data_IF_800224632305
#
_entry.id   IF_800224632305
#
_cell.length_a   1.000
_cell.length_b   1.000
_cell.length_c   1.000
_cell.angle_alpha   90.00
_cell.angle_beta   90.00
_cell.angle_gamma   90.00
#
_symmetry.space_group_name_H-M   'P 1'
#
loop_
_entity.id
_entity.type
_entity.pdbx_description
1 polymer ?
#
# COMPACT_ATOMS: atom_id res chain seq x y z
N UNK A 1 11.40 7.14 11.82
CA UNK A 1 11.02 8.57 11.06
C UNK A 1 10.15 7.65 10.11
N UNK A 2 8.99 8.89 9.75
CA UNK A 2 7.73 8.50 8.61
C UNK A 2 8.70 8.35 7.05
N UNK A 3 8.09 7.40 6.30
CA UNK A 3 9.07 7.27 4.92
C UNK A 3 8.34 8.11 3.85
N UNK A 4 9.52 8.24 3.39
CA UNK A 4 9.06 9.52 2.10
C UNK A 4 8.18 9.07 1.22
N UNK A 5 7.31 10.17 0.61
CA UNK A 5 6.46 9.41 -0.36
C UNK A 5 6.92 9.12 -1.40
N UNK A 6 8.15 9.34 -2.38
CA UNK A 6 8.74 8.59 -2.85
C UNK A 6 9.15 7.00 -2.89
N UNK A 7 9.61 6.76 -1.56
CA UNK A 7 10.01 5.88 -0.84
C UNK A 7 8.93 4.93 -0.87
N UNK A 8 7.28 5.35 -0.53
CA UNK A 8 6.30 4.43 -0.53
C UNK A 8 6.02 4.08 -2.01
N UNK A 9 5.83 4.78 -2.87
CA UNK A 9 5.69 4.81 -4.52
C UNK A 9 6.19 3.56 -5.19
N UNK A 10 7.84 3.48 -4.66
CA UNK A 10 8.73 2.70 -5.12
C UNK A 10 8.45 1.43 -4.65
N UNK A 11 7.89 1.53 -3.39
CA UNK A 11 7.48 -0.26 -2.44
C UNK A 11 6.03 -0.79 -3.35
N UNK A 12 5.28 0.34 -3.81
CA UNK A 12 3.65 -0.57 -3.85
C UNK A 12 3.75 -0.57 -5.44
N UNK A 13 4.85 0.45 -6.05
CA UNK A 13 4.79 0.13 -7.82
C UNK A 13 4.54 -1.60 -8.26
N UNK A 14 5.58 -2.78 -7.77
CA UNK A 14 5.16 -3.88 -8.11
C UNK A 14 3.79 -4.37 -7.84
N UNK A 15 2.91 -3.68 -6.89
CA UNK A 15 1.71 -3.86 -6.33
C UNK A 15 0.61 -4.05 -7.50
N UNK A 16 0.75 -2.65 -8.68
CA UNK A 16 -0.06 -2.08 -9.07
C UNK A 16 -0.91 -3.40 -10.33
N UNK A 17 -0.50 -4.51 -10.51
CA UNK A 17 -1.11 -4.97 -11.26
C UNK A 17 -2.18 -5.95 -10.64
N UNK A 18 -1.43 -6.71 -9.23
CA UNK A 18 -2.60 -7.24 -8.71
C UNK A 18 -3.77 -6.13 -8.13
N UNK A 19 -3.38 -5.05 -7.75
CA UNK A 19 -4.81 -3.65 -7.60
C UNK A 19 -5.28 -3.64 -8.42
N UNK A 20 -5.01 -3.86 -9.83
CA UNK A 20 -5.91 -3.74 -11.26
C UNK A 20 -6.32 -4.93 -11.34
N UNK A 21 -6.25 -6.14 -10.84
CA UNK A 21 -6.88 -7.62 -10.82
C UNK A 21 -6.17 -8.99 -10.95
N UNK A 22 -4.97 -8.82 -11.19
CA UNK A 22 -4.23 -9.96 -11.30
C UNK A 22 -4.44 -10.97 -9.95
N UNK A 23 -4.23 -12.30 -10.24
CA UNK A 23 -4.79 -12.75 -8.99
C UNK A 23 -3.99 -13.35 -8.35
N UNK A 24 -2.63 -12.72 -7.91
CA UNK A 24 -1.38 -12.70 -7.14
C UNK A 24 -0.87 -11.70 -7.48
N UNK A 25 -0.12 -11.04 -6.05
CA UNK A 25 0.94 -10.20 -5.84
C UNK A 25 1.90 -10.74 -6.58
N UNK A 26 2.84 -9.54 -7.52
CA UNK A 26 4.20 -10.13 -7.76
C UNK A 26 4.92 -10.70 -6.60
N UNK A 27 6.20 -10.98 -6.86
CA UNK A 27 7.29 -11.23 -5.57
C UNK A 27 7.44 -9.96 -4.91
N UNK A 28 7.99 -8.70 -6.07
CA UNK A 28 8.44 -7.86 -5.26
C UNK A 28 7.35 -6.38 -4.87
N UNK A 29 6.02 -7.27 -4.76
CA UNK A 29 4.99 -6.74 -4.30
C UNK A 29 5.11 -6.85 -2.72
N UNK A 30 5.16 -8.64 -2.26
CA UNK A 30 5.08 -8.85 -0.89
C UNK A 30 6.57 -8.32 -0.40
N UNK A 31 7.62 -7.80 -1.00
CA UNK A 31 8.63 -7.22 -0.04
C UNK A 31 8.65 -5.96 0.06
N UNK A 32 8.23 -5.15 -0.90
CA UNK A 32 7.45 -3.68 -0.72
C UNK A 32 6.65 -3.66 0.53
N UNK A 33 5.31 -4.03 0.60
CA UNK A 33 4.26 -3.99 1.22
C UNK A 33 5.01 -4.83 2.98
N UNK A 34 5.92 -5.25 2.67
CA UNK A 34 6.27 -5.89 3.93
C UNK A 34 7.60 -4.73 4.31
N UNK A 35 8.03 -4.26 3.46
CA UNK A 35 9.40 -2.91 4.05
C UNK A 35 8.15 -1.81 4.83
N UNK A 36 7.19 -1.46 3.40
CA UNK A 36 6.58 -0.39 4.41
C UNK A 36 5.45 -0.84 5.62
N UNK A 37 5.46 -2.13 6.11
CA UNK A 37 4.42 -2.26 7.14
C UNK A 37 5.36 -2.59 8.48
N UNK A 38 7.16 -2.66 8.16
CA UNK A 38 7.83 -2.72 8.81
C UNK A 38 8.55 -1.37 9.47
N UNK A 39 7.95 0.06 8.55
CA UNK A 39 8.06 1.61 8.63
C UNK A 39 6.97 2.04 9.06
N UNK A 40 6.02 1.00 9.49
CA UNK A 40 4.12 1.43 9.79
C UNK A 40 4.06 1.10 11.16
N UNK A 41 5.42 1.50 12.13
CA UNK A 41 5.12 1.44 13.68
C UNK A 41 4.69 2.00 14.14
N UNK A 42 4.43 3.84 14.03
CA UNK A 42 3.86 4.46 14.38
C UNK A 42 2.59 5.00 13.87
N UNK A 43 1.41 6.09 14.59
CA UNK A 43 0.72 6.67 13.74
C UNK A 43 1.26 7.58 13.08
N UNK A 44 1.94 8.31 13.20
CA UNK A 44 2.80 9.01 12.24
C UNK A 44 2.94 8.66 10.63
N UNK A 45 3.70 7.54 11.11
CA UNK A 45 4.42 6.82 9.76
C UNK A 45 2.92 6.38 9.16
N UNK A 46 1.86 5.76 9.81
CA UNK A 46 0.91 5.33 8.92
C UNK A 46 0.12 6.23 8.36
N UNK A 47 -0.13 7.34 9.29
CA UNK A 47 -0.68 8.45 8.40
C UNK A 47 0.09 9.22 7.07
N UNK A 48 1.48 9.12 7.19
CA UNK A 48 2.39 9.42 5.96
C UNK A 48 2.22 8.72 4.94
N UNK A 49 2.00 7.20 4.94
CA UNK A 49 2.60 6.08 4.09
C UNK A 49 0.93 6.27 3.46
N UNK A 50 -0.30 6.43 3.86
CA UNK A 50 -1.88 6.27 3.92
C UNK A 50 -1.80 7.92 3.15
N UNK A 51 -1.45 8.85 3.32
CA UNK A 51 -1.71 10.32 2.72
C UNK A 51 -1.06 10.36 1.26
N UNK A 52 0.37 9.56 1.30
CA UNK A 52 1.33 9.22 0.05
C UNK A 52 0.13 8.36 -0.84
N UNK A 53 -0.42 7.95 -0.74
CA UNK A 53 -0.75 6.42 -1.29
C UNK A 53 -2.37 6.99 -1.76
N UNK A 54 -3.05 7.79 -1.16
CA UNK A 54 -3.71 8.58 -1.38
C UNK A 54 -4.09 9.79 -2.14
N UNK A 55 -2.86 10.08 -2.14
CA UNK A 55 -2.69 11.11 -3.42
C UNK A 55 -1.90 10.69 -5.09
N UNK A 56 -1.46 9.21 -4.81
CA UNK A 56 -0.48 8.87 -6.16
C UNK A 56 -1.70 8.28 -6.70
N UNK A 57 -2.57 6.42 -6.09
CA UNK A 57 -3.09 6.33 -6.59
C UNK A 57 -4.11 6.42 -7.48
N UNK A 58 -4.95 7.49 -7.43
CA UNK A 58 -6.02 8.03 -8.84
C UNK A 58 -5.24 8.64 -9.93
N UNK A 59 -3.80 8.59 -9.60
CA UNK A 59 -2.77 8.85 -10.75
C UNK A 59 -2.69 7.80 -11.25
N UNK A 60 -2.62 6.83 -11.19
CA UNK A 60 -2.11 5.85 -11.49
C UNK A 60 -3.31 4.86 -12.73
N UNK A 61 -4.39 5.28 -12.40
CA UNK A 61 -5.27 4.98 -13.09
C UNK A 61 -6.64 3.87 -12.22
N UNK A 62 -7.69 2.99 -13.09
CA UNK A 62 -8.29 2.57 -12.35
C UNK A 62 -7.61 1.25 -11.86
N UNK A 63 -8.32 1.51 -10.40
CA UNK A 63 -7.64 0.37 -9.31
C UNK A 63 -9.00 -0.39 -8.26
N UNK A 64 -8.62 -1.37 -7.98
CA UNK A 64 -9.85 -1.60 -6.48
C UNK A 64 -8.88 -1.85 -5.33
N UNK A 65 -9.83 -0.55 -4.57
CA UNK A 65 -9.41 -0.47 -2.88
C UNK A 65 -9.51 -1.96 -2.27
N UNK A 66 -10.24 -2.92 -2.41
CA UNK A 66 -10.19 -3.88 -1.62
C UNK A 66 -9.53 -4.62 -1.90
N UNK A 67 -8.39 -4.42 -2.81
CA UNK A 67 -7.33 -5.70 -3.00
C UNK A 67 -6.05 -5.31 -1.84
N UNK A 68 -6.20 -3.76 -1.29
CA UNK A 68 -5.13 -3.67 -0.56
C UNK A 68 -4.94 -4.53 0.92
N UNK A 69 -6.16 -4.98 1.32
CA UNK A 69 -6.31 -5.97 2.17
C UNK A 69 -6.22 -7.34 2.35
N UNK A 70 -5.94 -7.43 0.56
CA UNK A 70 -5.54 -8.90 0.27
C UNK A 70 -4.25 -8.88 0.02
N UNK A 71 -2.97 -7.85 -0.18
CA UNK A 71 -2.01 -7.74 0.04
C UNK A 71 -1.76 -8.16 1.29
N UNK A 72 -1.92 -7.83 2.34
CA UNK A 72 -1.50 -8.30 3.82
C UNK A 72 -1.67 -10.06 3.82
N UNK A 73 -2.62 -10.19 3.22
CA UNK A 73 -3.28 -11.83 3.85
C UNK A 73 -2.43 -12.28 2.77
N UNK A 74 -2.12 -11.93 1.06
CA UNK A 74 -1.60 -12.82 0.25
C UNK A 74 0.30 -12.82 0.47
N UNK A 75 0.71 -11.81 1.34
CA UNK A 75 1.92 -11.41 1.75
C UNK A 75 2.09 -12.30 3.11
N UNK A 76 1.29 -12.47 3.95
CA UNK A 76 2.14 -12.90 5.70
C UNK A 76 2.02 -11.81 6.03
N UNK A 77 1.43 -10.83 5.59
CA UNK A 77 1.31 -9.02 6.87
C UNK A 77 0.54 -9.44 7.55
N UNK A 78 1.24 -9.63 9.41
CA UNK A 78 0.27 -9.35 10.22
C UNK A 78 -0.23 -8.16 10.87
N UNK A 79 0.25 -7.10 10.15
CA UNK A 79 -0.07 -5.46 9.97
C UNK A 79 -1.76 -5.54 8.89
N UNK A 80 -2.83 -5.07 9.87
CA UNK A 80 -3.91 -4.77 8.89
C UNK A 80 -3.26 -3.61 7.88
N UNK A 81 -3.95 -3.78 6.54
CA UNK A 81 -3.20 -2.46 5.58
C UNK A 81 -4.87 -2.53 5.33
N UNK A 82 -5.26 -1.11 5.80
CA UNK A 82 -7.03 -0.66 4.80
C UNK A 82 -6.92 -0.70 3.92
N UNK A 83 -8.41 -0.50 3.06
CA UNK A 83 -8.84 -0.18 1.52
C UNK A 83 -8.38 0.94 1.55
N UNK A 84 -7.25 1.31 0.54
CA UNK A 84 -7.04 2.60 0.11
C UNK A 84 -7.04 3.20 -1.32
N UNK A 85 -8.26 4.49 -1.25
CA UNK A 85 -8.74 5.40 -2.20
C UNK A 85 -8.51 6.56 -2.24
N UNK A 86 -8.61 7.23 -2.91
CA UNK A 86 -9.07 8.56 -3.16
C UNK A 86 -9.56 9.43 -1.87
N UNK A 87 -10.64 8.05 -1.32
CA UNK A 87 -11.38 9.12 -0.14
C UNK A 87 -11.30 8.17 1.19
N UNK A 88 -10.14 7.34 0.97
CA UNK A 88 -9.76 6.90 2.41
C UNK A 88 -9.28 8.07 3.66
N UNK A 89 -10.19 7.84 4.54
CA UNK A 89 -9.76 8.98 6.07
C UNK A 89 -7.93 7.81 6.48
N UNK A 90 -6.93 8.87 6.41
CA UNK A 90 -5.76 9.12 6.68
C UNK A 90 -5.39 8.97 8.48
N UNK A 91 -6.79 9.19 8.95
CA UNK A 91 -6.42 10.36 10.49
C UNK A 91 -6.35 8.99 11.51
#
# INVERSE_FOLDING_TARGET
AAPSCQEVIVSITPCLSFIKGQPDPAPGCCSGAKGLAKQANTKLDRQGICECLKGVLPKIGPYDPKRFPLIAQKCGINTLIPPISATTDCT
#
